data_IF_903210317384
#
_entry.id   IF_903210317384
#
_cell.length_a   1.000
_cell.length_b   1.000
_cell.length_c   1.000
_cell.angle_alpha   90.00
_cell.angle_beta   90.00
_cell.angle_gamma   90.00
#
_symmetry.space_group_name_H-M   'P 1'
#
loop_
_entity.id
_entity.type
_entity.pdbx_description
1 polymer ?
#
# COMPACT_ATOMS: atom_id res chain seq x y z
N UNK A 1 -5.29 10.13 -5.92
CA UNK A 1 -6.41 11.34 -5.40
C UNK A 1 -7.07 10.13 -4.10
N UNK A 2 -6.76 10.84 -2.72
CA UNK A 2 -6.81 10.36 -1.24
C UNK A 2 -8.42 10.68 -1.02
N UNK A 3 -9.21 9.64 -0.23
CA UNK A 3 -10.24 9.73 -0.12
C UNK A 3 -10.55 9.01 1.36
N UNK A 4 -10.67 9.92 2.59
CA UNK A 4 -11.38 9.04 4.02
C UNK A 4 -12.26 8.15 4.25
N UNK A 5 -12.30 7.07 4.48
CA UNK A 5 -13.38 6.34 4.47
C UNK A 5 -14.05 6.24 6.06
N UNK A 6 -13.15 6.26 6.63
CA UNK A 6 -13.27 5.68 8.13
C UNK A 6 -12.14 6.63 9.42
N UNK A 7 -12.82 7.14 10.18
CA UNK A 7 -11.32 7.95 11.02
C UNK A 7 -12.11 7.18 12.76
N UNK A 8 -11.30 6.76 13.53
CA UNK A 8 -11.55 6.37 14.85
C UNK A 8 -10.38 7.15 15.91
N UNK A 9 -10.56 8.17 17.03
CA UNK A 9 -9.38 8.52 17.10
C UNK A 9 -8.78 9.00 16.12
N UNK A 10 -7.32 8.71 16.17
CA UNK A 10 -5.89 9.01 15.13
C UNK A 10 -5.89 7.88 14.50
N UNK A 11 -6.56 7.29 14.15
CA UNK A 11 -6.31 5.75 13.26
C UNK A 11 -7.43 6.19 11.93
N UNK A 12 -7.09 6.32 10.85
CA UNK A 12 -7.18 6.88 9.52
C UNK A 12 -7.45 5.48 8.77
N UNK A 13 -8.69 5.38 8.09
CA UNK A 13 -9.20 4.40 6.91
C UNK A 13 -8.90 5.09 5.87
N UNK A 14 -8.51 4.69 4.82
CA UNK A 14 -8.58 5.66 3.41
C UNK A 14 -8.25 4.95 2.29
N UNK A 15 -8.62 5.49 1.15
CA UNK A 15 -7.98 4.96 0.04
C UNK A 15 -7.28 5.66 -1.23
N UNK A 16 -6.01 5.29 -1.73
CA UNK A 16 -5.27 6.36 -2.48
C UNK A 16 -5.50 5.81 -3.90
N UNK A 17 -6.07 6.51 -4.71
CA UNK A 17 -6.18 5.96 -6.13
C UNK A 17 -5.01 6.42 -7.02
N UNK A 18 -4.10 5.41 -7.43
CA UNK A 18 -3.10 5.82 -8.17
C UNK A 18 -3.24 5.40 -9.63
N UNK A 19 -2.42 5.64 -10.67
CA UNK A 19 -2.90 5.16 -12.04
C UNK A 19 -2.63 3.99 -12.10
N UNK A 20 -2.07 3.01 -11.51
CA UNK A 20 -2.07 1.44 -11.38
C UNK A 20 -3.09 0.80 -9.81
N UNK A 21 -3.97 1.62 -9.78
CA UNK A 21 -5.09 0.88 -8.87
C UNK A 21 -5.29 1.73 -7.44
N UNK A 22 -6.11 1.31 -6.75
CA UNK A 22 -6.33 1.83 -5.31
C UNK A 22 -5.69 1.04 -4.17
N UNK A 23 -4.88 2.00 -3.68
CA UNK A 23 -4.08 1.49 -2.34
C UNK A 23 -5.10 1.69 -1.02
N UNK A 24 -5.18 0.83 -0.06
CA UNK A 24 -6.01 0.90 0.87
C UNK A 24 -5.20 1.57 2.30
N UNK A 25 -5.19 2.70 2.87
CA UNK A 25 -4.63 2.65 4.38
C UNK A 25 -5.36 2.71 6.21
N UNK A 26 -4.03 2.33 7.12
CA UNK A 26 -3.23 2.57 6.40
C UNK A 26 -2.07 0.95 5.90
N UNK A 27 -1.28 1.47 5.13
CA UNK A 27 -0.36 0.23 4.27
C UNK A 27 0.86 0.61 4.70
N UNK A 28 1.80 -0.70 4.52
CA UNK A 28 3.11 -0.61 4.97
C UNK A 28 3.74 -1.45 3.48
N UNK A 29 4.71 -0.34 3.21
CA UNK A 29 5.48 -0.63 1.68
C UNK A 29 6.86 -1.38 1.68
N UNK A 30 6.97 -2.05 1.25
CA UNK A 30 8.35 -2.76 1.11
C UNK A 30 9.27 -1.98 0.23
N UNK A 31 10.27 -1.72 0.85
CA UNK A 31 11.54 -1.11 0.16
C UNK A 31 12.23 -1.60 -0.63
N UNK A 32 12.35 -1.57 -2.36
CA UNK A 32 13.18 -1.96 -2.95
C UNK A 32 14.55 -1.25 -3.40
N UNK A 33 15.70 -1.65 -3.36
CA UNK A 33 16.42 -0.97 -3.84
C UNK A 33 16.97 -1.51 -5.29
N UNK A 34 17.09 -0.52 -6.03
CA UNK A 34 18.12 -1.22 -7.80
C UNK A 34 17.01 -2.03 -8.25
N UNK A 35 15.67 -2.33 -8.40
CA UNK A 35 15.06 -2.88 -8.63
C UNK A 35 14.74 -4.72 -8.60
N UNK A 36 15.84 -4.52 -7.91
CA UNK A 36 16.01 -6.16 -7.07
C UNK A 36 15.23 -6.00 -5.94
N UNK A 37 14.28 -6.67 -5.78
CA UNK A 37 13.29 -7.46 -4.06
C UNK A 37 14.48 -8.45 -4.01
N UNK A 38 15.29 -7.99 -3.11
CA UNK A 38 16.33 -8.91 -2.04
C UNK A 38 15.42 -9.84 -1.34
N UNK A 39 14.80 -10.98 -1.65
CA UNK A 39 14.23 -12.00 -1.04
C UNK A 39 13.26 -13.03 -2.01
N UNK A 40 13.25 -12.81 -3.06
CA UNK A 40 12.71 -13.50 -4.25
C UNK A 40 11.24 -14.17 -3.11
N UNK A 41 10.48 -13.19 -3.25
CA UNK A 41 8.83 -13.38 -3.12
C UNK A 41 8.32 -12.27 -3.85
N UNK A 42 7.57 -12.91 -5.06
CA UNK A 42 6.80 -11.38 -5.50
C UNK A 42 5.83 -11.07 -5.39
N UNK A 43 5.38 -10.01 -5.85
CA UNK A 43 4.02 -9.00 -5.53
C UNK A 43 3.00 -10.82 -5.80
N UNK A 44 2.95 -11.28 -6.11
CA UNK A 44 1.99 -12.20 -6.44
C UNK A 44 1.68 -13.32 -5.48
N UNK A 45 3.08 -13.64 -4.32
CA UNK A 45 2.94 -14.53 -3.81
C UNK A 45 2.45 -14.48 -2.09
N UNK A 46 2.02 -13.11 -2.33
CA UNK A 46 1.38 -12.42 -1.22
C UNK A 46 -0.21 -12.18 -0.93
N UNK A 47 -0.51 -13.23 -1.70
CA UNK A 47 -1.93 -12.89 -2.26
C UNK A 47 -2.99 -13.95 -1.26
#
# INVERSE_FOLDING_TARGET
MYRLLKQEGNARRGEFITNRGTVQTPAFMNVATAAAIKGAVSAEDLG
#
